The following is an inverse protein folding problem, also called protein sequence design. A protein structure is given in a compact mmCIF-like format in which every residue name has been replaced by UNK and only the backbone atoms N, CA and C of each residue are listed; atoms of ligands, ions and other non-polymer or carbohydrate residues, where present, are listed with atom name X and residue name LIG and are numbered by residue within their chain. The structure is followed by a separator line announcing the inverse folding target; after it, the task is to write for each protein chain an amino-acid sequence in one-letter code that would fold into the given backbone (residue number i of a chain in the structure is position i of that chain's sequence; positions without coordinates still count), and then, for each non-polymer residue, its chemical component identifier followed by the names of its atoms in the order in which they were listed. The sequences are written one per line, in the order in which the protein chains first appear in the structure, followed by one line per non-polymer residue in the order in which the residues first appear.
data_IF_670036381427
#
_entry.id   IF_670036381427
#
_cell.length_a   1.000
_cell.length_b   1.000
_cell.length_c   1.000
_cell.angle_alpha   90.00
_cell.angle_beta   90.00
_cell.angle_gamma   90.00
#
_symmetry.space_group_name_H-M   'P 1'
#
loop_
_entity.id
_entity.type
_entity.pdbx_description
1 polymer ?
#
# COMPACT_ATOMS: atom_id res chain seq x y z
N UNK A 1 -14.57 -2.14 -3.47
CA UNK A 1 -13.27 -2.03 -2.97
C UNK A 1 -12.94 -3.17 -1.82
N UNK A 2 -13.21 -3.23 -0.63
CA UNK A 2 -13.39 -4.31 0.85
C UNK A 2 -13.64 -5.66 0.03
N UNK A 3 -14.92 -5.31 -0.40
CA UNK A 3 -15.18 -6.92 -0.86
C UNK A 3 -14.23 -7.87 -1.30
N UNK A 4 -13.74 -7.33 -1.97
CA UNK A 4 -12.67 -7.75 -3.39
C UNK A 4 -11.38 -8.31 -2.72
N UNK A 5 -10.99 -7.26 -1.73
CA UNK A 5 -10.07 -7.33 -1.00
C UNK A 5 -9.89 -7.97 -0.34
N UNK A 6 -11.59 -8.20 0.88
CA UNK A 6 -11.24 -10.13 1.66
C UNK A 6 -11.25 -10.66 0.78
N UNK A 7 -12.38 -11.37 -0.41
CA UNK A 7 -11.95 -12.18 -0.98
C UNK A 7 -10.61 -13.18 -1.78
N UNK A 8 -10.17 -11.68 -2.07
CA UNK A 8 -8.67 -11.85 -2.66
C UNK A 8 -8.12 -12.19 -1.60
N UNK A 9 -7.19 -11.33 -0.08
CA UNK A 9 -7.12 -12.30 0.30
C UNK A 9 -7.50 -13.80 1.33
N UNK A 10 -8.22 -14.05 1.23
CA UNK A 10 -8.70 -15.16 1.37
C UNK A 10 -8.45 -16.39 0.39
N UNK A 11 -8.63 -16.13 -1.09
CA UNK A 11 -8.34 -17.00 -1.85
C UNK A 11 -6.20 -16.83 -2.35
N UNK A 12 -5.94 -15.60 -2.02
CA UNK A 12 -4.40 -15.87 -1.80
C UNK A 12 -3.71 -16.54 -0.56
N UNK A 13 -4.41 -17.04 0.40
CA UNK A 13 -4.09 -17.27 1.59
C UNK A 13 -4.60 -18.83 1.31
N UNK A 14 -5.70 -19.45 0.48
CA UNK A 14 -5.96 -20.46 0.09
C UNK A 14 -4.99 -21.02 -1.29
N UNK A 15 -4.39 -20.28 -2.16
CA UNK A 15 -3.41 -20.95 -2.89
C UNK A 15 -2.03 -20.87 -2.69
N UNK A 16 -1.73 -19.90 -1.14
CA UNK A 16 -0.32 -20.12 -0.46
C UNK A 16 -0.26 -21.43 -0.19
N UNK A 17 -1.59 -21.97 0.70
CA UNK A 17 -1.71 -23.48 1.22
C UNK A 17 -1.11 -24.57 0.34
N UNK A 18 -1.68 -24.32 -0.96
CA UNK A 18 -1.51 -25.73 -1.98
C UNK A 18 -0.29 -25.56 -2.53
N UNK A 19 0.26 -24.33 -3.07
CA UNK A 19 1.79 -24.00 -3.72
C UNK A 19 2.98 -24.03 -2.97
N UNK A 20 3.85 -25.59 -3.71
CA UNK A 20 5.20 -25.64 -3.30
C UNK A 20 6.07 -24.72 -3.40
N UNK A 21 6.07 -23.28 -2.94
CA UNK A 21 6.27 -22.34 -2.76
C UNK A 21 7.45 -22.08 -1.43
N UNK A 22 8.51 -21.64 -1.27
CA UNK A 22 8.92 -21.40 0.32
C UNK A 22 8.35 -20.56 0.67
N UNK A 23 8.30 -20.81 2.17
CA UNK A 23 7.61 -19.73 3.48
C UNK A 23 8.21 -18.68 3.64
N UNK A 24 9.13 -18.27 3.05
CA UNK A 24 9.60 -16.86 3.31
C UNK A 24 8.57 -16.30 1.84
N UNK A 25 8.40 -16.90 0.70
CA UNK A 25 7.41 -16.29 -0.41
C UNK A 25 6.31 -15.83 0.12
N UNK A 26 6.03 -16.82 0.50
CA UNK A 26 4.57 -16.85 1.24
C UNK A 26 4.09 -15.57 2.32
N UNK A 27 4.95 -15.68 3.21
CA UNK A 27 5.21 -14.46 3.85
C UNK A 27 5.56 -12.85 3.30
N UNK A 28 6.10 -12.71 2.15
CA UNK A 28 6.38 -11.96 1.47
C UNK A 28 4.89 -11.61 0.85
N UNK A 29 4.78 -12.21 0.02
CA UNK A 29 3.29 -12.03 -0.69
C UNK A 29 2.28 -11.78 0.68
N UNK A 30 1.63 -11.63 1.65
CA UNK A 30 1.01 -11.81 2.35
C UNK A 30 0.59 -10.61 2.99
N UNK A 31 2.53 -9.75 3.06
CA UNK A 31 2.98 -8.79 3.47
C UNK A 31 3.02 -7.54 3.04
N UNK A 32 2.74 -7.85 1.49
CA UNK A 32 3.05 -6.84 0.20
C UNK A 32 1.32 -6.47 -0.16
N UNK A 33 0.09 -8.20 0.02
CA UNK A 33 -0.89 -7.91 0.03
C UNK A 33 -1.81 -6.66 1.30
N UNK A 34 -1.10 -6.70 2.27
CA UNK A 34 -1.72 -6.29 3.78
C UNK A 34 -1.11 -4.78 3.36
N UNK A 35 0.11 -4.56 2.72
CA UNK A 35 0.73 -3.35 2.29
C UNK A 35 -0.51 -2.71 1.29
N UNK A 36 -0.99 -3.77 0.34
CA UNK A 36 -1.33 -3.16 -0.70
C UNK A 36 -2.77 -2.37 -0.47
N UNK A 37 -3.45 -3.11 0.89
CA UNK A 37 -4.63 -2.71 1.65
C UNK A 37 -4.90 -1.20 2.41
N UNK A 38 -3.57 -0.75 3.04
CA UNK A 38 -2.94 -0.17 3.44
C UNK A 38 -3.01 1.34 2.51
N UNK A 39 -2.27 0.95 1.47
CA UNK A 39 -1.85 1.47 0.46
C UNK A 39 -3.14 2.52 -0.22
N UNK A 40 -3.70 1.59 -0.21
CA UNK A 40 -5.25 1.93 -1.15
C UNK A 40 -6.29 2.78 -0.07
N UNK A 41 -5.95 2.51 1.10
CA UNK A 41 -6.82 3.51 1.80
C UNK A 41 -6.48 4.68 1.92
N UNK A 42 -4.98 4.99 1.98
CA UNK A 42 -4.55 6.75 1.91
C UNK A 42 -5.32 7.51 0.37
N UNK A 43 -5.02 7.03 -0.44
CA UNK A 43 -5.70 8.18 -1.61
C UNK A 43 -7.19 8.12 -1.30
N UNK A 44 -7.76 7.24 -0.65
CA UNK A 44 -9.22 7.49 -0.50
C UNK A 44 -9.80 8.30 0.35
N UNK A 45 -8.52 8.80 1.63
CA UNK A 45 -8.92 9.47 2.06
C UNK A 45 -8.26 10.80 1.69
N UNK A 46 -7.00 10.50 1.40
CA UNK A 46 -6.50 12.00 0.71
C UNK A 46 -6.79 12.67 -0.29
N UNK A 47 -7.60 11.91 -1.74
CA UNK A 47 -7.78 12.46 -2.38
C UNK A 47 -9.41 12.31 -2.81
N UNK A 48 -10.32 11.47 -2.16
CA UNK A 48 -11.70 11.34 -2.74
C UNK A 48 -11.93 12.36 -1.58
N UNK A 49 -11.79 12.80 -0.46
CA UNK A 49 -12.42 13.92 0.57
C UNK A 49 -12.36 15.00 -0.18
N UNK A 50 -10.30 15.60 -0.82
CA UNK A 50 -10.79 16.87 -1.36
C UNK A 50 -11.74 17.04 -2.80
N UNK A 51 -12.04 16.20 -3.49
CA UNK A 51 -12.28 15.70 -4.79
C UNK A 51 -14.10 15.76 -4.72
N UNK A 52 -14.27 15.41 -3.90
CA UNK A 52 -15.66 15.33 -3.28
C UNK A 52 -16.09 16.89 -2.58
N UNK A 53 -15.57 17.08 -1.77
CA UNK A 53 -15.60 18.88 -1.68
C UNK A 53 -15.56 19.60 -2.92
N UNK A 54 -14.58 19.39 -3.43
CA UNK A 54 -14.54 20.38 -4.95
C UNK A 54 -16.18 20.07 -5.97
N UNK A 55 -16.91 18.96 -5.96
CA UNK A 55 -17.78 18.07 -6.66
C UNK A 55 -18.76 19.33 -5.76
N UNK A 56 -19.06 19.13 -4.69
CA UNK A 56 -20.06 19.66 -3.77
C UNK A 56 -19.96 21.43 -4.23
N UNK A 57 -18.89 21.46 -3.71
CA UNK A 57 -18.88 23.44 -4.01
C UNK A 57 -19.43 23.99 -5.41
N UNK A 58 -18.82 22.75 -6.20
CA UNK A 58 -19.65 23.31 -7.63
C UNK A 58 -20.65 23.49 -7.64
N UNK A 59 -21.69 22.30 -7.40
CA UNK A 59 -23.32 22.25 -7.34
C UNK A 59 -24.03 23.37 -5.95
N UNK A 60 -22.90 24.35 -5.00
CA UNK A 60 -23.61 25.41 -4.52
C UNK A 60 -23.02 26.85 -5.44
N UNK A 61 -22.05 26.24 -6.39
CA UNK A 61 -21.64 27.66 -7.54
C UNK A 61 -21.10 28.56 -5.80
N UNK A 62 -20.25 27.87 -5.49
CA UNK A 62 -19.22 28.35 -4.11
C UNK A 62 -17.64 27.82 -4.18
N UNK A 63 -17.45 28.06 -6.01
CA UNK A 63 -16.13 27.29 -6.27
C UNK A 63 -14.88 28.38 -5.11
N UNK A 64 -14.41 27.87 -4.61
CA UNK A 64 -13.47 28.17 -4.16
C UNK A 64 -11.86 27.47 -4.30
N UNK A 65 -10.87 28.79 -4.88
CA UNK A 65 -9.45 28.33 -5.84
C UNK A 65 -8.68 27.51 -4.22
N UNK A 66 -8.91 27.93 -2.91
CA UNK A 66 -8.03 27.24 -1.84
C UNK A 66 -8.10 25.57 -2.00
N UNK A 67 -9.70 25.02 -2.22
CA UNK A 67 -9.87 23.28 -2.54
C UNK A 67 -9.24 23.17 -3.83
N UNK A 68 -9.26 23.99 -5.08
CA UNK A 68 -8.42 23.39 -5.69
C UNK A 68 -6.93 23.08 -5.74
N UNK A 69 -6.27 24.48 -4.74
CA UNK A 69 -5.41 23.98 -4.56
C UNK A 69 -4.79 22.68 -4.06
N UNK A 70 -5.44 23.03 -2.80
CA UNK A 70 -5.43 21.08 -1.88
C UNK A 70 -5.72 19.94 -2.39
N UNK A 71 -6.61 20.11 -3.26
CA UNK A 71 -6.44 18.79 -4.13
C UNK A 71 -4.98 18.57 -4.84
N UNK A 72 -4.69 19.53 -5.73
CA UNK A 72 -3.26 19.74 -6.37
C UNK A 72 -1.52 19.19 -5.62
N UNK A 73 -1.93 19.80 -4.39
CA UNK A 73 -0.80 19.61 -3.39
C UNK A 73 -1.35 18.15 -3.06
N UNK A 74 -2.22 17.54 -2.70
CA UNK A 74 -2.84 16.15 -2.37
C UNK A 74 -2.48 15.05 -3.58
N UNK A 75 -2.57 15.37 -4.96
CA UNK A 75 -2.21 14.80 -5.96
C UNK A 75 -0.91 14.90 -5.96
N UNK A 76 -0.09 15.58 -6.18
CA UNK A 76 1.37 15.82 -6.02
C UNK A 76 2.11 14.79 -4.82
N UNK A 77 1.52 15.02 -3.70
CA UNK A 77 1.91 14.37 -2.41
C UNK A 77 1.83 12.48 -2.53
N UNK A 78 1.10 12.12 -3.68
CA UNK A 78 0.70 10.78 -3.28
C UNK A 78 1.46 9.85 -3.59
N UNK A 79 2.42 10.04 -4.79
CA UNK A 79 3.40 9.25 -4.92
C UNK A 79 4.43 9.29 -4.27
N UNK A 80 4.76 9.85 -3.41
CA UNK A 80 5.93 9.85 -2.16
C UNK A 80 5.20 8.90 -1.16
N UNK A 81 3.56 8.82 -0.64
CA UNK A 81 2.83 8.69 0.46
C UNK A 81 2.57 7.46 0.02
N UNK A 82 2.45 6.80 -0.87
CA UNK A 82 1.95 5.19 -1.28
C UNK A 82 3.07 4.26 -1.08
N UNK A 83 4.10 4.44 -1.55
CA UNK A 83 5.06 3.49 -1.13
C UNK A 83 5.52 3.32 0.61
N UNK A 84 5.12 4.45 1.20
CA UNK A 84 5.07 4.30 2.84
C UNK A 84 4.85 3.17 3.49
N UNK A 85 3.57 2.85 3.28
CA UNK A 85 2.70 1.78 4.05
C UNK A 85 3.27 0.20 3.70
N UNK A 86 4.36 0.31 2.40
CA UNK A 86 5.13 -0.82 1.80
C UNK A 86 6.11 -0.89 2.60
N UNK A 87 7.42 0.02 2.72
CA UNK A 87 8.32 0.41 3.26
C UNK A 87 8.13 -0.20 4.93
N UNK A 88 6.89 0.33 5.75
CA UNK A 88 6.93 0.21 6.96
C UNK A 88 6.27 -0.96 7.68
N UNK A 89 5.40 -1.59 6.45
CA UNK A 89 5.00 -3.21 6.98
C UNK A 89 5.46 -4.30 6.83
N UNK A 90 6.07 -4.24 5.11
CA UNK A 90 7.30 -5.23 4.63
C UNK A 90 8.94 -5.14 5.57
N UNK A 91 8.99 -6.50 6.38
CA UNK A 91 10.21 -6.47 6.71
C UNK A 91 11.48 -6.64 5.91
N UNK A 92 11.66 -6.83 4.85
CA UNK A 92 11.93 -7.10 3.97
C UNK A 92 12.98 -5.63 3.58
N UNK A 93 11.22 -4.68 2.94
CA UNK A 93 11.74 -3.69 2.86
C UNK A 93 12.35 -2.61 3.69
N UNK A 94 12.07 -2.75 5.05
CA UNK A 94 12.30 -2.08 6.27
C UNK A 94 14.33 -2.03 6.68
N UNK A 95 14.54 -3.13 6.56
CA UNK A 95 15.40 -4.16 6.71
C UNK A 95 16.60 -3.49 5.30
N UNK A 96 16.02 -3.36 4.59
CA UNK A 96 16.76 -2.24 3.05
C UNK A 96 17.14 -1.32 2.83
N UNK A 97 16.24 -0.24 4.05
CA UNK A 97 16.13 1.07 4.34
C UNK A 97 17.37 1.52 5.85
N UNK A 98 17.06 0.65 6.36
CA UNK A 98 18.29 0.51 7.65
C UNK A 98 19.35 0.34 7.88
N UNK A 99 19.55 -0.64 6.38
CA UNK A 99 21.17 -1.05 5.71
C UNK A 99 21.78 -1.91 6.49
N UNK A 100 20.80 -2.96 7.02
CA UNK A 100 20.97 -4.29 7.66
C UNK A 100 21.26 -4.90 6.69
N UNK A 101 22.19 -4.66 5.76
CA UNK A 101 22.24 -6.15 4.71
C UNK A 101 23.06 -7.19 5.26
N UNK A 102 23.43 -7.24 6.25
CA UNK A 102 24.50 -8.58 6.48
C UNK A 102 23.22 -9.65 7.06
N UNK A 103 22.09 -9.52 7.66
CA UNK A 103 21.15 -10.47 8.36
C UNK A 103 20.07 -10.90 6.61
N UNK A 104 20.19 -10.34 5.52
CA UNK A 104 19.22 -10.45 3.81
C UNK A 104 20.04 -11.36 3.42
N UNK A 105 21.57 -11.11 3.38
CA UNK A 105 22.23 -12.13 2.32
C UNK A 105 22.18 -13.32 3.43
N UNK A 106 22.70 -13.66 4.69
CA UNK A 106 22.35 -14.57 5.22
C UNK A 106 21.18 -15.47 5.15
N UNK A 107 19.92 -14.78 5.31
CA UNK A 107 18.37 -15.05 5.18
C UNK A 107 18.33 -15.74 3.71
N UNK A 108 18.73 -15.30 2.93
CA UNK A 108 18.74 -15.37 1.34
C UNK A 108 19.44 -16.48 0.87
N UNK A 109 20.93 -16.83 1.57
CA UNK A 109 21.58 -17.90 1.31
C UNK A 109 21.10 -19.01 2.25
N UNK A 110 20.74 -19.18 3.54
CA UNK A 110 20.64 -20.09 4.14
C UNK A 110 19.05 -20.85 3.37
N UNK A 111 18.81 -20.42 2.72
CA UNK A 111 17.47 -20.71 2.39
C UNK A 111 17.38 -21.61 0.67
N UNK A 112 18.52 -21.87 0.16
CA UNK A 112 18.82 -22.30 -0.66
C UNK A 112 19.57 -23.65 -0.38
N UNK A 113 20.05 -23.34 0.59
CA UNK A 113 19.93 -25.38 1.66
C UNK A 113 18.62 -25.92 1.76
#
# INVERSE_FOLDING_TARGET
MLYFGLKGYETMKGLMKVTSVSQKYKNLQSQLFNALVFQTIIPVFLMHIPATTIYFSIFINSSTEILGELLNISIAMYPALNPLPTIFIVKSYKQAVTGKYENLWFVVVEQDE
#
